data_IF_198885307941
#
_entry.id   IF_198885307941
#
_cell.length_a   1.000
_cell.length_b   1.000
_cell.length_c   1.000
_cell.angle_alpha   90.00
_cell.angle_beta   90.00
_cell.angle_gamma   90.00
#
_symmetry.space_group_name_H-M   'P 1'
#
loop_
_entity.id
_entity.type
_entity.pdbx_description
1 polymer ?
#
# COMPACT_ATOMS: atom_id res chain seq x y z
N UNK A 1 -17.29 -1.99 30.10
CA UNK A 1 -16.63 -2.20 29.11
C UNK A 1 -15.14 -2.92 28.56
N UNK A 2 -15.19 -3.62 27.68
CA UNK A 2 -13.62 -4.20 27.44
C UNK A 2 -13.67 -3.71 25.83
N UNK A 3 -12.96 -2.50 25.40
CA UNK A 3 -12.45 -2.41 23.90
C UNK A 3 -12.64 -3.66 23.28
N UNK A 4 -12.99 -3.83 22.23
CA UNK A 4 -12.15 -4.89 21.73
C UNK A 4 -11.21 -4.64 21.44
N UNK A 5 -9.67 -5.05 20.84
CA UNK A 5 -8.32 -4.77 20.00
C UNK A 5 -8.90 -5.33 18.89
N UNK A 6 -9.06 -4.42 17.58
CA UNK A 6 -9.61 -5.37 16.22
C UNK A 6 -8.04 -4.50 15.56
N UNK A 7 -7.17 -5.68 14.79
CA UNK A 7 -5.86 -4.80 14.23
C UNK A 7 -6.94 -3.67 12.96
N UNK A 8 -5.91 -2.74 12.63
CA UNK A 8 -6.94 -1.52 12.33
C UNK A 8 -5.73 -1.76 10.54
N UNK A 9 -6.41 -1.73 8.98
CA UNK A 9 -5.26 -1.77 8.47
C UNK A 9 -5.67 0.09 8.40
N UNK A 10 -4.45 0.66 7.29
CA UNK A 10 -3.95 1.91 7.26
C UNK A 10 -3.73 1.93 5.84
N UNK A 11 -4.30 2.18 4.73
CA UNK A 11 -3.93 2.15 3.45
C UNK A 11 -3.80 3.76 2.95
N UNK A 12 -2.60 4.42 2.71
CA UNK A 12 -2.45 5.34 2.55
C UNK A 12 -1.24 5.64 1.72
N UNK A 13 -1.11 4.54 0.47
CA UNK A 13 -0.42 3.81 -0.64
C UNK A 13 0.92 3.82 0.18
N UNK A 14 1.86 4.34 0.76
CA UNK A 14 2.80 3.86 1.15
C UNK A 14 3.88 4.07 -0.03
N UNK A 15 3.89 4.92 -0.92
CA UNK A 15 4.63 5.02 -1.92
C UNK A 15 6.34 4.74 -1.51
N UNK A 16 6.62 5.33 -0.72
CA UNK A 16 7.77 5.58 -0.78
C UNK A 16 8.87 5.28 1.17
N UNK A 17 10.44 4.76 0.67
CA UNK A 17 10.22 4.26 1.98
C UNK A 17 10.26 5.26 3.13
N UNK A 18 10.41 6.68 2.95
CA UNK A 18 10.38 7.67 3.92
C UNK A 18 9.38 7.65 4.61
N UNK A 19 8.03 7.48 3.91
CA UNK A 19 6.76 7.41 4.33
C UNK A 19 6.60 6.38 5.32
N UNK A 20 6.64 5.49 4.95
CA UNK A 20 6.60 3.74 5.80
C UNK A 20 7.54 4.10 6.79
N UNK A 21 8.52 5.10 6.85
CA UNK A 21 9.10 5.10 7.90
C UNK A 21 8.73 6.20 8.71
N UNK A 22 8.00 6.94 8.48
CA UNK A 22 7.05 8.06 9.58
C UNK A 22 6.18 7.28 10.06
N UNK A 23 5.87 6.84 9.58
CA UNK A 23 4.34 6.10 10.43
C UNK A 23 4.65 4.83 10.98
N UNK A 24 5.65 4.49 10.50
CA UNK A 24 5.87 3.26 11.85
C UNK A 24 6.41 3.93 12.94
N UNK A 25 7.08 5.27 12.95
CA UNK A 25 7.76 5.55 13.96
C UNK A 25 6.18 6.77 14.99
N UNK A 26 5.41 7.49 14.37
CA UNK A 26 4.55 7.59 14.50
C UNK A 26 3.60 6.49 15.35
N UNK A 27 3.33 5.53 15.11
CA UNK A 27 2.98 4.46 15.28
C UNK A 27 3.87 3.77 16.89
N UNK A 28 5.09 3.52 16.25
CA UNK A 28 5.98 3.64 17.93
C UNK A 28 5.67 4.31 19.00
N UNK A 29 5.59 5.93 18.67
CA UNK A 29 5.27 6.98 19.42
C UNK A 29 3.80 7.00 20.48
N UNK A 30 2.99 6.18 19.63
CA UNK A 30 1.44 5.73 19.97
C UNK A 30 1.32 4.77 20.85
N UNK A 31 2.38 3.98 21.20
CA UNK A 31 2.59 2.37 22.03
C UNK A 31 1.71 1.36 20.86
N UNK A 32 1.75 1.64 19.54
CA UNK A 32 1.11 0.54 18.66
C UNK A 32 2.23 -0.36 17.91
N UNK A 33 1.98 -1.47 17.76
CA UNK A 33 2.95 -2.67 17.01
C UNK A 33 2.53 -2.07 15.63
N UNK A 34 3.26 -2.19 14.78
CA UNK A 34 2.97 -2.24 13.17
C UNK A 34 3.44 -3.76 12.08
N UNK A 35 2.18 -4.24 11.41
CA UNK A 35 2.64 -5.36 10.33
C UNK A 35 2.89 -4.63 9.17
N UNK A 36 3.52 -4.49 8.53
CA UNK A 36 3.81 -4.25 6.70
C UNK A 36 3.80 -4.81 5.86
N UNK A 37 1.88 -4.59 5.66
CA UNK A 37 1.75 -5.92 4.61
C UNK A 37 2.17 -5.56 3.27
N UNK A 38 3.29 -5.90 2.41
CA UNK A 38 3.38 -6.08 0.86
C UNK A 38 3.04 -6.65 -0.05
N UNK A 39 1.69 -6.24 -1.04
CA UNK A 39 1.27 -6.77 -2.02
C UNK A 39 2.31 -6.60 -3.54
N UNK A 40 3.29 -7.84 -3.22
CA UNK A 40 3.94 -7.55 -4.55
C UNK A 40 3.45 -8.08 -5.95
N UNK A 41 2.73 -7.85 -6.51
CA UNK A 41 1.88 -7.52 -7.75
C UNK A 41 2.84 -6.76 -9.36
N UNK A 42 3.24 -7.76 -9.78
CA UNK A 42 3.58 -7.48 -11.23
C UNK A 42 3.11 -6.17 -11.79
N UNK A 43 3.79 -5.10 -12.77
CA UNK A 43 3.52 -3.98 -13.10
C UNK A 43 2.25 -3.87 -14.31
N UNK A 44 2.13 -5.00 -14.85
CA UNK A 44 1.76 -5.43 -15.88
C UNK A 44 0.50 -5.38 -15.25
N UNK A 45 0.22 -6.95 -14.18
CA UNK A 45 -0.93 -6.55 -13.91
C UNK A 45 -1.97 -5.98 -13.22
N UNK A 46 -0.90 -5.25 -12.18
CA UNK A 46 -1.27 -3.87 -11.85
C UNK A 46 -1.91 -2.82 -13.10
N UNK A 47 -1.24 -2.56 -13.85
CA UNK A 47 -1.85 -2.36 -15.48
C UNK A 47 -3.40 -2.45 -15.77
N UNK A 48 -3.13 -3.83 -15.60
CA UNK A 48 -4.19 -4.35 -16.23
C UNK A 48 -5.52 -4.60 -15.51
N UNK A 49 -5.57 -4.89 -14.15
CA UNK A 49 -6.75 -4.06 -13.18
C UNK A 49 -7.03 -2.33 -13.35
N UNK A 50 -6.09 -1.53 -13.75
CA UNK A 50 -6.36 -0.56 -13.51
C UNK A 50 -6.83 -0.34 -15.02
N UNK A 51 -6.58 -0.57 -16.15
CA UNK A 51 -7.47 -0.48 -17.49
C UNK A 51 -8.87 -0.60 -17.39
N UNK A 52 -9.42 -2.43 -16.48
CA UNK A 52 -10.63 -3.07 -16.29
C UNK A 52 -11.67 -1.96 -15.50
N UNK A 53 -10.96 -1.57 -14.86
CA UNK A 53 -11.49 -0.12 -13.70
C UNK A 53 -11.93 0.85 -14.77
N UNK A 54 -11.15 1.52 -15.50
CA UNK A 54 -11.42 2.66 -15.71
C UNK A 54 -12.71 2.02 -17.60
N UNK A 55 -12.42 0.96 -17.62
CA UNK A 55 -13.77 0.52 -18.71
C UNK A 55 -14.74 0.36 -18.08
N UNK A 56 -14.77 -0.41 -17.07
CA UNK A 56 -16.09 -0.87 -16.40
C UNK A 56 -16.55 0.21 -15.78
N UNK A 57 -15.95 1.45 -15.04
CA UNK A 57 -16.81 2.59 -14.36
C UNK A 57 -17.59 2.31 -13.20
N UNK A 58 -17.61 1.18 -12.57
CA UNK A 58 -18.34 0.72 -11.72
C UNK A 58 -18.53 1.73 -10.41
N UNK A 59 -19.27 1.50 -9.48
CA UNK A 59 -20.15 2.64 -8.22
C UNK A 59 -19.06 3.45 -7.89
N UNK A 60 -17.30 2.64 -7.20
CA UNK A 60 -16.76 3.69 -6.75
C UNK A 60 -16.10 4.08 -7.38
N UNK A 61 -16.22 4.16 -9.12
CA UNK A 61 -15.46 4.55 -9.77
C UNK A 61 -15.01 6.55 -10.04
N UNK A 62 -14.24 7.02 -9.88
CA UNK A 62 -14.36 8.92 -9.62
C UNK A 62 -13.16 9.55 -10.99
N UNK A 63 -12.48 8.61 -11.80
CA UNK A 63 -11.84 9.32 -12.75
C UNK A 63 -10.69 8.58 -13.28
N UNK A 64 -10.08 8.33 -14.56
CA UNK A 64 -9.60 7.68 -15.79
C UNK A 64 -8.19 7.63 -15.00
N UNK A 65 -7.30 6.57 -15.05
CA UNK A 65 -5.69 6.33 -14.47
C UNK A 65 -5.22 6.54 -16.24
N UNK A 66 -4.48 7.24 -16.72
CA UNK A 66 -3.94 7.42 -18.36
C UNK A 66 -2.58 6.29 -17.99
N UNK A 67 -2.41 5.79 -19.00
CA UNK A 67 -0.89 4.93 -18.89
C UNK A 67 0.15 5.89 -18.47
N UNK A 68 0.29 6.82 -18.95
CA UNK A 68 1.44 8.19 -18.81
C UNK A 68 1.47 8.44 -17.37
N UNK A 69 0.03 8.24 -16.35
CA UNK A 69 0.32 8.30 -14.97
C UNK A 69 0.59 7.52 -14.37
N UNK A 70 0.28 6.23 -14.66
CA UNK A 70 0.47 4.78 -14.30
C UNK A 70 2.14 5.24 -14.22
N UNK A 71 2.76 5.06 -15.40
CA UNK A 71 4.11 5.04 -15.60
C UNK A 71 4.70 6.24 -14.78
N UNK A 72 4.07 7.37 -14.83
CA UNK A 72 4.93 8.28 -13.68
C UNK A 72 4.87 7.71 -12.17
N UNK A 73 3.99 6.65 -11.78
CA UNK A 73 3.75 6.44 -10.43
C UNK A 73 4.75 5.38 -10.01
N UNK A 74 4.79 4.49 -11.14
CA UNK A 74 5.96 3.62 -11.18
C UNK A 74 7.60 3.76 -10.79
N UNK A 75 7.74 5.28 -11.04
CA UNK A 75 9.38 5.74 -11.27
C UNK A 75 9.00 6.61 -9.47
N UNK A 76 8.13 6.57 -9.06
CA UNK A 76 7.79 7.23 -7.97
C UNK A 76 7.47 5.89 -6.69
N UNK A 77 7.37 4.96 -6.60
CA UNK A 77 7.00 3.66 -6.14
C UNK A 77 8.56 3.20 -5.70
N UNK A 78 9.02 2.91 -4.13
CA UNK A 78 9.96 1.92 -3.66
C UNK A 78 9.04 1.01 -3.17
N UNK A 79 9.56 -0.02 -3.83
CA UNK A 79 9.40 -1.31 -2.89
C UNK A 79 9.65 -1.37 -1.47
N UNK A 80 9.50 -2.31 -0.42
CA UNK A 80 10.21 -2.66 1.15
C UNK A 80 11.40 -3.58 0.71
N UNK A 81 12.25 -2.69 1.18
CA UNK A 81 13.68 -3.78 1.22
C UNK A 81 13.18 -4.85 2.31
N UNK A 82 14.49 -6.06 2.25
CA UNK A 82 14.08 -6.74 3.21
C UNK A 82 15.01 -6.19 4.15
N UNK A 83 15.25 -5.41 4.70
CA UNK A 83 15.53 -5.07 6.22
C UNK A 83 14.32 -4.17 6.30
N UNK A 84 13.55 -3.14 5.57
CA UNK A 84 11.96 -2.92 6.14
C UNK A 84 11.23 -4.42 6.02
N UNK A 85 11.06 -5.19 5.41
CA UNK A 85 9.89 -5.90 5.95
C UNK A 85 10.81 -6.63 7.17
N UNK A 86 11.66 -6.92 7.87
CA UNK A 86 12.29 -7.41 8.89
C UNK A 86 11.67 -6.16 9.93
N UNK A 87 12.36 -4.98 9.85
CA UNK A 87 11.94 -3.87 10.59
C UNK A 87 10.54 -3.98 11.28
N UNK A 88 9.49 -3.94 10.39
CA UNK A 88 8.07 -4.13 10.63
C UNK A 88 7.17 -5.26 10.49
N UNK A 89 7.42 -6.55 10.67
CA UNK A 89 7.15 -7.53 10.59
C UNK A 89 6.13 -7.95 9.73
N UNK A 90 6.72 -7.82 8.40
CA UNK A 90 6.35 -7.66 6.81
C UNK A 90 5.66 -8.83 6.94
N UNK A 91 4.76 -9.01 6.12
CA UNK A 91 3.79 -9.77 5.31
C UNK A 91 3.86 -10.05 3.99
N UNK A 92 4.24 -10.76 2.92
CA UNK A 92 3.43 -10.92 1.94
C UNK A 92 2.07 -10.97 1.96
N UNK A 93 1.15 -10.53 0.95
CA UNK A 93 -0.45 -10.04 1.52
C UNK A 93 -0.17 -11.28 0.01
N UNK A 94 -1.42 -11.96 -0.03
CA UNK A 94 -1.90 -12.95 -1.17
C UNK A 94 -2.81 -11.46 -1.95
N UNK A 95 -2.82 -11.78 -3.40
CA UNK A 95 -3.21 -10.88 -4.01
C UNK A 95 -4.61 -11.59 -4.85
#
# INVERSE_FOLDING_TARGET
MRARRCGTVLDLSFLRASNRANFAALADEAGFSVVLHFLDVPAEERWNRVRGRNETRGETFSLDVPKWMFDFMEKVWEPPTPAEMLAYNGEYAAS
#
